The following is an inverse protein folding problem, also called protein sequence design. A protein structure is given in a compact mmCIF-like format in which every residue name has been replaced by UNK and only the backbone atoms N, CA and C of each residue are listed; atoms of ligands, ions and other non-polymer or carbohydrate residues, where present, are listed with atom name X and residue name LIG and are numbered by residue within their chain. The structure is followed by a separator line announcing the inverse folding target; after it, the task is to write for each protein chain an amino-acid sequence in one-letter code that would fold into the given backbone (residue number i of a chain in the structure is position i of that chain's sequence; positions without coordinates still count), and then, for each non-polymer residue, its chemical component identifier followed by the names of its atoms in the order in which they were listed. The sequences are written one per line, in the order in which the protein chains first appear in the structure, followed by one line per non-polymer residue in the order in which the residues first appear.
data_IF_957919549083
#
_entry.id   IF_957919549083
#
_cell.length_a   1.000
_cell.length_b   1.000
_cell.length_c   1.000
_cell.angle_alpha   90.00
_cell.angle_beta   90.00
_cell.angle_gamma   90.00
#
_symmetry.space_group_name_H-M   'P 1'
#
loop_
_entity.id
_entity.type
_entity.pdbx_description
1 polymer ?
#
# COMPACT_ATOMS: atom_id res chain seq x y z
N UNK A 1 -3.46 14.18 -18.81
CA UNK A 1 -2.18 14.18 -18.90
C UNK A 1 -1.33 15.48 -18.15
N UNK A 2 -1.60 16.85 -18.91
CA UNK A 2 -1.13 17.96 -18.84
C UNK A 2 -1.40 18.38 -16.97
N UNK A 3 -2.36 18.58 -16.41
CA UNK A 3 -2.52 18.54 -15.29
C UNK A 3 -2.23 18.10 -14.04
N UNK A 4 -1.71 16.88 -14.49
CA UNK A 4 -0.90 16.04 -13.81
C UNK A 4 0.87 15.79 -12.88
N UNK A 5 1.11 16.31 -14.39
CA UNK A 5 2.48 17.21 -14.14
C UNK A 5 2.82 18.31 -13.26
N UNK A 6 1.66 19.23 -13.36
CA UNK A 6 2.05 20.44 -12.60
C UNK A 6 1.97 20.20 -11.25
N UNK A 7 0.96 19.19 -10.74
CA UNK A 7 0.72 18.40 -9.66
C UNK A 7 2.04 17.75 -8.77
N UNK A 8 3.11 17.12 -9.19
CA UNK A 8 4.06 16.73 -8.80
C UNK A 8 5.22 17.69 -8.97
N UNK A 9 5.12 18.94 -9.57
CA UNK A 9 6.29 19.71 -8.94
C UNK A 9 6.28 20.74 -7.74
N UNK A 10 4.92 20.14 -6.96
CA UNK A 10 4.77 21.15 -5.56
C UNK A 10 5.18 19.31 -4.79
N UNK A 11 6.84 19.69 -4.99
CA UNK A 11 6.98 18.21 -3.54
C UNK A 11 6.31 18.37 -2.22
N UNK A 12 5.21 17.82 -1.67
CA UNK A 12 4.41 18.38 -0.44
C UNK A 12 5.81 17.96 0.42
N UNK A 13 6.09 19.08 1.02
CA UNK A 13 7.01 18.99 2.46
C UNK A 13 6.28 17.76 3.36
N UNK A 14 6.92 17.18 4.22
CA UNK A 14 6.12 16.09 5.04
C UNK A 14 6.07 17.24 6.46
N UNK A 15 5.16 17.11 6.93
CA UNK A 15 4.99 17.87 8.14
C UNK A 15 3.93 16.85 9.17
N UNK A 16 3.91 16.76 10.33
CA UNK A 16 3.83 16.24 11.54
C UNK A 16 2.39 16.87 11.60
N UNK A 17 1.28 15.81 11.57
CA UNK A 17 0.19 16.16 12.15
C UNK A 17 -0.54 15.75 13.57
N UNK A 18 -1.76 15.79 13.96
CA UNK A 18 -2.02 14.95 14.91
C UNK A 18 -3.34 14.94 14.95
N UNK A 19 -3.74 13.39 14.51
CA UNK A 19 -4.67 12.96 14.01
C UNK A 19 -5.61 12.08 15.00
N UNK A 20 -7.35 12.29 14.97
CA UNK A 20 -8.07 11.96 15.71
C UNK A 20 -8.74 10.53 14.95
N UNK A 21 -8.89 9.67 15.41
CA UNK A 21 -9.73 8.51 14.98
C UNK A 21 -11.11 8.68 15.01
N UNK A 22 -11.82 8.62 13.52
CA UNK A 22 -13.14 8.44 13.18
C UNK A 22 -13.82 7.42 13.76
N UNK A 23 -13.56 6.10 12.70
CA UNK A 23 -13.96 5.15 12.81
C UNK A 23 -12.40 3.88 12.64
N UNK A 24 -12.83 3.18 13.34
CA UNK A 24 -12.06 1.86 13.53
C UNK A 24 -12.34 0.47 13.43
N UNK A 25 -13.08 0.10 12.29
CA UNK A 25 -13.72 -0.88 11.47
C UNK A 25 -12.76 -2.42 11.26
N UNK A 26 -12.60 -3.35 11.99
CA UNK A 26 -12.32 -4.61 11.63
C UNK A 26 -12.54 -4.92 10.50
N UNK A 27 -11.13 -5.30 9.21
CA UNK A 27 -12.11 -5.71 7.85
C UNK A 27 -11.11 -7.22 8.02
N UNK A 28 -10.65 -8.28 8.53
CA UNK A 28 -10.65 -9.51 9.17
C UNK A 28 -9.66 -9.37 10.41
N UNK A 29 -9.52 -10.80 10.62
CA UNK A 29 -9.22 -10.84 11.65
C UNK A 29 -7.78 -10.10 12.38
N UNK A 30 -7.50 -9.57 13.06
CA UNK A 30 -6.52 -8.56 13.66
C UNK A 30 -6.02 -7.58 12.48
N UNK A 31 -7.09 -7.25 11.68
CA UNK A 31 -6.76 -6.10 10.57
C UNK A 31 -7.76 -4.88 10.76
N UNK A 32 -7.45 -3.62 10.27
CA UNK A 32 -7.99 -2.81 10.88
C UNK A 32 -8.47 -1.48 9.81
N UNK A 33 -9.69 -0.99 9.55
CA UNK A 33 -9.35 0.12 9.02
C UNK A 33 -9.47 1.46 9.31
N UNK A 34 -8.95 2.38 9.80
CA UNK A 34 -8.94 3.21 10.40
C UNK A 34 -8.91 5.04 9.67
N UNK A 35 -10.11 5.74 9.75
CA UNK A 35 -10.47 6.70 9.25
C UNK A 35 -10.22 7.70 10.42
N UNK A 36 -9.81 9.03 9.53
CA UNK A 36 -9.40 10.26 10.47
C UNK A 36 -10.81 11.32 10.64
N UNK A 37 -10.58 12.04 11.55
CA UNK A 37 -11.50 13.28 11.24
C UNK A 37 -10.67 14.47 10.81
N UNK A 38 -9.53 14.81 10.47
CA UNK A 38 -8.33 15.26 10.24
C UNK A 38 -8.50 14.90 8.84
N UNK A 39 -7.68 15.90 7.72
CA UNK A 39 -7.02 15.73 6.35
C UNK A 39 -5.73 16.37 6.15
N UNK A 40 -5.23 15.67 5.06
CA UNK A 40 -4.11 16.43 4.66
C UNK A 40 -3.79 16.14 2.76
N UNK A 41 -3.02 16.89 2.34
CA UNK A 41 -2.86 16.26 0.99
C UNK A 41 -1.56 15.43 0.72
N UNK A 42 -2.16 14.02 -0.26
CA UNK A 42 -0.95 13.49 -0.88
C UNK A 42 -1.69 12.79 -1.74
N UNK A 43 -0.56 12.09 -2.27
CA UNK A 43 -0.54 11.48 -3.74
C UNK A 43 -0.55 10.12 -3.25
N UNK A 44 -1.63 8.81 -4.65
CA UNK A 44 -1.29 7.55 -4.55
C UNK A 44 0.12 7.11 -4.37
N UNK A 45 0.15 5.68 -3.64
CA UNK A 45 1.32 5.47 -3.64
C UNK A 45 2.20 5.98 -2.33
N UNK A 46 2.14 6.91 -1.81
CA UNK A 46 2.87 7.87 -0.59
C UNK A 46 1.88 7.03 0.52
N UNK A 47 2.83 7.22 1.93
CA UNK A 47 2.84 6.70 3.22
C UNK A 47 2.99 7.52 3.92
N UNK A 48 2.34 7.14 5.49
CA UNK A 48 3.29 7.95 6.59
C UNK A 48 3.49 7.16 7.80
N UNK A 49 4.17 7.37 8.99
CA UNK A 49 4.64 7.07 9.53
C UNK A 49 4.26 8.09 11.38
N UNK A 50 3.53 6.43 11.62
CA UNK A 50 2.56 6.75 12.95
C UNK A 50 3.21 6.45 14.35
N UNK A 51 3.14 7.30 14.95
CA UNK A 51 3.17 6.92 16.85
C UNK A 51 2.43 7.58 17.64
N UNK A 52 2.33 7.34 18.81
CA UNK A 52 1.55 7.28 19.98
C UNK A 52 2.48 7.05 21.17
N UNK A 53 2.02 7.92 21.89
CA UNK A 53 2.52 7.55 22.80
C UNK A 53 2.05 5.85 24.26
N UNK A 54 3.28 4.98 24.44
CA UNK A 54 2.57 3.87 24.58
C UNK A 54 3.26 2.93 23.42
N UNK A 55 3.03 3.71 22.43
CA UNK A 55 3.10 2.50 21.16
C UNK A 55 4.84 1.94 20.86
N UNK A 56 5.58 2.00 21.36
CA UNK A 56 7.16 2.30 20.98
C UNK A 56 7.80 3.22 21.10
N UNK A 57 9.29 2.95 20.83
CA UNK A 57 10.28 4.16 20.51
C UNK A 57 9.93 4.73 18.92
N UNK A 58 9.90 4.03 18.38
CA UNK A 58 9.91 4.13 16.72
C UNK A 58 8.36 4.40 16.42
N UNK A 59 8.51 5.41 15.39
CA UNK A 59 7.23 5.17 14.54
C UNK A 59 7.00 4.05 13.36
N UNK A 60 5.69 3.93 13.05
CA UNK A 60 5.96 2.46 12.27
C UNK A 60 4.98 2.75 10.73
N UNK A 61 5.63 2.73 9.60
CA UNK A 61 5.17 2.91 8.48
C UNK A 61 3.57 2.64 8.29
N UNK A 62 2.40 3.11 7.14
CA UNK A 62 1.45 2.82 6.82
C UNK A 62 1.08 3.19 5.58
N UNK A 63 0.69 2.76 4.49
CA UNK A 63 0.19 2.97 3.35
C UNK A 63 -0.85 4.04 3.69
N UNK A 64 -0.99 5.01 3.17
CA UNK A 64 -2.45 5.99 2.78
C UNK A 64 -2.97 5.75 1.78
N UNK A 65 -4.64 5.80 2.31
CA UNK A 65 -5.51 6.06 1.67
C UNK A 65 -6.48 6.76 1.32
N UNK A 66 -7.48 7.07 0.45
CA UNK A 66 -8.71 7.95 1.01
C UNK A 66 -9.95 6.61 0.29
N UNK A 67 -11.20 6.76 1.10
CA UNK A 67 -12.30 6.02 1.35
C UNK A 67 -13.38 7.50 0.12
N UNK A 68 -13.74 7.15 -0.56
CA UNK A 68 -14.64 7.70 -1.22
C UNK A 68 -13.92 9.27 -1.70
N UNK A 69 -12.57 8.97 -2.09
CA UNK A 69 -12.44 10.05 -2.22
C UNK A 69 -11.95 11.40 -1.79
N UNK A 70 -12.74 11.22 -0.17
CA UNK A 70 -12.66 12.14 0.83
C UNK A 70 -11.81 12.09 1.89
N UNK A 71 -12.17 10.66 2.57
CA UNK A 71 -11.73 10.41 3.89
C UNK A 71 -10.69 9.71 4.09
N UNK A 72 -9.52 10.60 4.77
CA UNK A 72 -8.10 9.78 5.12
C UNK A 72 -8.62 8.64 5.66
N UNK A 73 -7.32 7.88 5.29
CA UNK A 73 -7.50 6.28 5.81
C UNK A 73 -6.20 5.52 5.81
N UNK A 74 -6.09 4.96 7.12
CA UNK A 74 -4.81 3.62 6.65
C UNK A 74 -5.31 2.23 7.36
N UNK A 75 -4.87 1.26 6.67
CA UNK A 75 -5.21 -0.11 7.21
C UNK A 75 -4.05 -0.36 7.93
N UNK A 76 -4.10 -1.59 9.29
CA UNK A 76 -3.50 -1.52 10.03
C UNK A 76 -3.67 -3.15 10.59
N UNK A 77 -2.79 -3.86 10.21
CA UNK A 77 -2.55 -5.41 11.30
C UNK A 77 -1.79 -5.24 12.49
N UNK A 78 -2.47 -5.86 13.23
CA UNK A 78 -1.97 -5.94 14.81
C UNK A 78 -0.59 -7.21 14.27
N UNK A 79 0.46 -6.42 14.21
CA UNK A 79 2.18 -7.59 13.90
C UNK A 79 2.29 -7.61 15.98
N UNK A 80 2.04 -6.72 16.56
CA UNK A 80 2.79 -6.59 18.07
C UNK A 80 2.32 -5.42 18.87
N UNK A 81 2.42 -5.58 19.82
CA UNK A 81 2.16 -4.54 21.14
C UNK A 81 2.18 -2.89 20.48
N UNK A 82 2.71 -2.71 19.44
CA UNK A 82 2.60 -0.92 18.88
C UNK A 82 1.60 -1.01 18.42
N UNK A 83 1.27 -1.82 17.15
CA UNK A 83 0.10 -1.63 16.21
C UNK A 83 -1.10 -1.94 16.79
N UNK A 84 -1.32 -2.65 17.98
CA UNK A 84 -2.25 -2.94 18.73
C UNK A 84 -2.48 -1.83 19.81
N UNK A 85 -1.79 -1.07 20.24
CA UNK A 85 -1.65 0.06 20.79
C UNK A 85 -2.28 1.21 20.06
N UNK A 86 -1.96 1.33 18.27
CA UNK A 86 -2.73 2.85 17.63
C UNK A 86 -3.74 1.85 17.80
N UNK A 87 -4.39 0.86 17.38
CA UNK A 87 -5.45 0.35 17.01
C UNK A 87 -6.79 0.71 18.18
N UNK A 88 -6.04 0.14 19.72
CA UNK A 88 -6.65 0.05 20.60
C UNK A 88 -6.89 1.72 21.71
N UNK A 89 -5.56 2.67 21.01
CA UNK A 89 -6.19 3.80 21.96
C UNK A 89 -6.82 4.82 21.56
N UNK A 90 -7.58 5.46 22.65
CA UNK A 90 -8.12 6.89 22.05
C UNK A 90 -7.48 8.28 22.37
N UNK A 91 -6.17 8.01 22.39
CA UNK A 91 -5.18 9.04 22.27
C UNK A 91 -5.25 9.60 20.48
N UNK A 92 -4.94 10.89 20.23
CA UNK A 92 -4.61 11.04 18.82
C UNK A 92 -3.39 10.34 18.74
N UNK A 93 -3.42 10.03 17.23
CA UNK A 93 -1.83 9.87 16.57
C UNK A 93 -1.15 10.44 16.04
N UNK A 94 0.02 10.75 16.40
CA UNK A 94 0.75 11.65 15.58
C UNK A 94 1.73 11.18 14.36
N UNK A 95 1.20 11.33 13.17
CA UNK A 95 1.07 11.27 12.04
C UNK A 95 2.29 11.89 11.03
N UNK A 96 3.34 11.57 10.63
CA UNK A 96 4.61 12.20 9.93
C UNK A 96 4.34 12.01 8.47
N UNK A 97 3.44 12.93 7.81
CA UNK A 97 3.30 12.51 6.16
C UNK A 97 3.35 13.43 5.14
N UNK A 98 2.81 13.81 4.21
CA UNK A 98 3.46 12.44 2.97
C UNK A 98 4.62 11.77 2.87
N UNK A 99 4.85 10.75 2.92
CA UNK A 99 6.37 10.57 2.34
C UNK A 99 6.37 9.61 1.57
N UNK A 100 7.53 9.44 1.40
CA UNK A 100 7.45 8.60 -0.20
C UNK A 100 7.53 9.31 -1.65
N UNK A 101 8.11 8.62 -2.55
CA UNK A 101 7.71 9.36 -4.18
C UNK A 101 5.72 8.75 -3.95
N UNK A 102 5.10 9.95 -5.13
CA UNK A 102 3.74 8.82 -6.05
C UNK A 102 4.12 8.24 -6.51
N UNK A 103 3.33 6.86 -7.00
CA UNK A 103 2.72 6.07 -7.90
C UNK A 103 2.14 6.96 -9.07
N UNK A 104 2.73 6.84 -9.94
CA UNK A 104 2.17 7.14 -11.15
C UNK A 104 2.05 6.03 -12.73
N UNK A 105 1.23 5.46 -12.70
CA UNK A 105 1.02 4.62 -13.75
C UNK A 105 1.13 4.92 -15.24
N UNK A 106 2.15 3.81 -15.89
CA UNK A 106 2.06 4.26 -17.62
C UNK A 106 0.77 4.94 -18.28
N UNK A 107 -0.43 3.77 -17.85
CA UNK A 107 -1.56 4.16 -18.75
C UNK A 107 -2.17 4.14 -17.78
N UNK A 108 -3.79 4.16 -17.83
CA UNK A 108 -5.16 4.16 -17.03
C UNK A 108 -5.43 2.48 -17.10
N UNK A 109 -4.97 1.68 -17.70
CA UNK A 109 -5.48 -0.08 -18.25
C UNK A 109 -4.64 -1.02 -17.23
N UNK A 110 -5.25 -0.87 -15.83
CA UNK A 110 -4.27 -1.39 -14.56
C UNK A 110 -5.54 -2.17 -13.86
N UNK A 111 -4.65 -2.99 -13.10
CA UNK A 111 -5.80 -3.73 -11.98
C UNK A 111 -4.79 -3.31 -10.27
N UNK A 112 -5.38 -3.20 -9.14
CA UNK A 112 -4.74 -3.50 -8.11
C UNK A 112 -5.35 -4.59 -7.20
N UNK A 113 -4.19 -5.26 -6.86
CA UNK A 113 -4.13 -6.15 -6.03
C UNK A 113 -3.79 -5.97 -4.33
N UNK A 114 -4.54 -6.06 -3.35
CA UNK A 114 -3.98 -5.94 -1.91
C UNK A 114 -4.05 -6.77 -1.55
N UNK A 115 -3.20 -7.07 -0.27
CA UNK A 115 -3.95 -7.84 1.04
C UNK A 115 -4.41 -7.07 1.83
N UNK A 116 -5.42 -7.27 3.05
CA UNK A 116 -6.00 -6.67 3.87
C UNK A 116 -5.65 -5.35 4.47
N UNK A 117 -3.82 -5.93 5.03
CA UNK A 117 -3.03 -4.92 5.37
C UNK A 117 -2.96 -3.54 4.84
N UNK A 118 -3.05 -3.32 3.29
CA UNK A 118 -3.03 -2.58 2.76
C UNK A 118 -4.25 -2.30 1.87
N UNK A 119 -5.52 -2.55 2.51
CA UNK A 119 -7.34 -2.48 1.80
C UNK A 119 -6.84 -0.64 1.05
N UNK A 120 -6.65 0.12 2.82
CA UNK A 120 -6.78 1.64 2.36
C UNK A 120 -6.20 1.86 0.89
N UNK A 121 -5.21 1.80 1.04
CA UNK A 121 -4.45 2.19 -0.63
C UNK A 121 -4.65 1.85 -1.54
N UNK A 122 -5.17 0.33 -1.82
CA UNK A 122 -5.73 -0.62 -2.72
C UNK A 122 -6.97 0.45 -3.08
N UNK A 123 -8.36 1.00 -2.37
CA UNK A 123 -9.73 1.54 -2.36
C UNK A 123 -8.80 2.99 -3.22
N UNK A 124 -7.83 3.61 -3.06
CA UNK A 124 -7.84 4.86 -3.29
C UNK A 124 -6.97 4.73 -4.46
N UNK A 125 -5.87 3.71 -4.51
CA UNK A 125 -5.78 3.55 -6.08
C UNK A 125 -6.85 3.08 -7.02
N UNK A 126 -7.63 2.60 -6.69
CA UNK A 126 -9.17 2.32 -7.41
C UNK A 126 -9.71 3.27 -7.94
N UNK A 127 -10.52 3.91 -6.66
CA UNK A 127 -11.22 5.22 -7.21
C UNK A 127 -10.52 6.22 -7.77
N UNK A 128 -8.94 6.55 -7.78
CA UNK A 128 -8.09 7.38 -8.18
C UNK A 128 -8.26 7.17 -9.78
N UNK A 129 -7.94 6.10 -10.08
CA UNK A 129 -8.04 5.98 -11.66
C UNK A 129 -8.92 4.84 -12.39
N UNK A 130 -10.06 4.68 -11.55
CA UNK A 130 -10.94 3.75 -12.02
C UNK A 130 -11.02 2.21 -12.73
N UNK A 131 -10.13 1.41 -11.81
CA UNK A 131 -9.30 0.22 -12.23
C UNK A 131 -10.05 -1.11 -11.12
N UNK A 132 -9.99 -2.03 -11.10
CA UNK A 132 -10.33 -2.94 -10.53
C UNK A 132 -9.68 -2.57 -9.10
N UNK A 133 -10.40 -3.25 -7.85
CA UNK A 133 -9.73 -3.60 -6.98
C UNK A 133 -10.27 -5.12 -6.46
N UNK A 134 -9.29 -6.10 -6.04
CA UNK A 134 -8.95 -6.96 -5.78
C UNK A 134 -7.76 -7.48 -4.22
N UNK A 135 -8.64 -8.12 -3.47
CA UNK A 135 -8.08 -8.53 -2.17
C UNK A 135 -7.87 -9.61 -2.04
N UNK A 136 -6.44 -9.85 -1.92
CA UNK A 136 -5.90 -11.22 -1.63
C UNK A 136 -5.48 -11.55 -0.44
N UNK A 137 -6.43 -12.63 0.55
CA UNK A 137 -6.49 -12.83 1.76
C UNK A 137 -6.25 -14.05 2.29
N UNK A 138 -5.64 -14.24 3.52
CA UNK A 138 -5.48 -16.15 4.05
C UNK A 138 -7.04 -16.10 4.92
N UNK A 139 -7.93 -15.20 4.89
CA UNK A 139 -8.95 -15.21 5.75
C UNK A 139 -9.76 -14.96 5.58
N UNK A 140 -11.20 -15.00 5.09
CA UNK A 140 -12.23 -14.44 4.77
C UNK A 140 -12.69 -12.76 5.42
N UNK A 141 -12.57 -12.08 4.22
CA UNK A 141 -12.94 -10.49 5.00
C UNK A 141 -14.66 -10.42 5.53
N UNK A 142 -14.66 -9.41 6.53
CA UNK A 142 -15.81 -8.64 6.87
C UNK A 142 -16.69 -8.55 5.43
N UNK A 143 -17.92 -9.07 4.95
CA UNK A 143 -18.52 -8.96 3.81
C UNK A 143 -19.00 -7.43 3.63
N UNK A 144 -19.32 -6.63 4.90
CA UNK A 144 -19.83 -4.97 4.43
C UNK A 144 -18.77 -4.30 3.62
N UNK A 145 -17.18 -4.64 4.26
CA UNK A 145 -16.58 -3.86 3.59
C UNK A 145 -16.45 -4.69 1.87
N UNK A 146 -16.69 -6.13 1.37
CA UNK A 146 -16.58 -6.47 0.31
C UNK A 146 -17.98 -5.88 -0.37
N UNK A 147 -19.11 -5.40 0.11
CA UNK A 147 -20.21 -4.94 -0.89
C UNK A 147 -20.24 -3.52 -0.96
N UNK A 148 -19.31 -3.05 0.04
CA UNK A 148 -19.31 -1.59 0.14
C UNK A 148 -17.77 -0.77 -0.93
N UNK A 149 -17.06 -1.74 -0.67
CA UNK A 149 -15.67 -0.99 -2.50
C UNK A 149 -15.98 -2.04 -3.52
N UNK A 150 -17.08 -2.90 -3.86
CA UNK A 150 -17.21 -3.41 -4.69
C UNK A 150 -16.20 -4.33 -5.19
N UNK A 151 -15.58 -5.30 -4.17
CA UNK A 151 -13.71 -6.23 -4.86
C UNK A 151 -14.14 -7.11 -5.08
N UNK A 152 -13.24 -7.67 -5.72
CA UNK A 152 -12.94 -9.48 -5.71
C UNK A 152 -12.04 -9.92 -4.52
N UNK A 153 -12.74 -10.75 -4.01
CA UNK A 153 -11.74 -11.45 -2.64
C UNK A 153 -10.86 -12.87 -3.36
N UNK A 154 -10.19 -12.85 -2.97
CA UNK A 154 -9.60 -14.13 -3.19
C UNK A 154 -8.71 -14.84 -1.74
N UNK A 155 -9.00 -16.12 -1.31
CA UNK A 155 -8.72 -16.49 -0.01
C UNK A 155 -8.54 -17.58 -0.02
N UNK A 156 -6.59 -17.81 0.34
CA UNK A 156 -5.84 -18.58 0.46
C UNK A 156 -4.95 -18.57 -0.89
N UNK A 157 -3.65 -19.32 -0.75
CA UNK A 157 -2.64 -19.40 -1.30
C UNK A 157 -2.74 -19.81 -2.92
N UNK A 158 -3.87 -21.23 -2.88
CA UNK A 158 -4.16 -21.68 -3.93
C UNK A 158 -4.62 -20.55 -5.23
N UNK A 159 -6.05 -20.12 -4.24
CA UNK A 159 -6.74 -18.87 -5.29
C UNK A 159 -5.97 -17.89 -5.54
N UNK A 160 -5.10 -17.87 -4.84
CA UNK A 160 -4.33 -16.48 -5.05
C UNK A 160 -2.85 -16.78 -6.39
N UNK A 161 -2.88 -18.11 -6.43
CA UNK A 161 -1.83 -18.66 -7.95
C UNK A 161 -3.00 -18.53 -9.02
N UNK A 162 -3.71 -18.71 -8.74
CA UNK A 162 -4.98 -18.90 -9.69
C UNK A 162 -5.19 -17.58 -10.73
N UNK A 163 -5.45 -16.57 -9.72
CA UNK A 163 -5.13 -15.22 -9.92
C UNK A 163 -4.21 -14.89 -10.59
N UNK A 164 -3.21 -14.90 -9.96
CA UNK A 164 -1.94 -14.62 -10.93
C UNK A 164 -1.89 -15.05 -12.33
N UNK A 165 -2.16 -16.35 -12.35
CA UNK A 165 -2.06 -16.66 -13.58
C UNK A 165 -3.47 -16.65 -14.61
N UNK A 166 -4.48 -16.00 -13.79
CA UNK A 166 -5.63 -15.29 -14.85
C UNK A 166 -4.93 -13.46 -15.72
N UNK A 167 -4.38 -13.32 -14.58
CA UNK A 167 -3.96 -11.87 -14.68
C UNK A 167 -2.25 -11.91 -16.14
N UNK A 168 -1.87 -12.44 -15.66
CA UNK A 168 -1.06 -12.90 -16.81
C UNK A 168 -1.28 -12.89 -18.09
N UNK A 169 -2.43 -13.52 -18.29
CA UNK A 169 -3.00 -13.55 -19.46
C UNK A 169 -3.94 -12.47 -19.86
N UNK A 170 -4.44 -11.62 -18.98
CA UNK A 170 -5.69 -10.90 -19.19
C UNK A 170 -5.40 -9.40 -19.86
N UNK A 171 -6.01 -8.17 -20.40
CA UNK A 171 -5.68 -7.61 -21.12
C UNK A 171 -4.98 -6.25 -20.37
N UNK A 172 -4.62 -5.90 -19.30
CA UNK A 172 -4.04 -5.29 -18.55
C UNK A 172 -2.78 -4.92 -19.04
N UNK A 173 -2.17 -3.76 -19.01
CA UNK A 173 -0.68 -3.48 -19.29
C UNK A 173 0.08 -3.18 -17.91
N UNK A 174 -0.51 -3.02 -16.40
CA UNK A 174 0.36 -3.33 -15.43
C UNK A 174 -0.85 -3.45 -14.09
N UNK A 175 -0.06 -4.46 -13.39
CA UNK A 175 -0.97 -4.46 -12.18
C UNK A 175 -0.61 -4.09 -10.79
N UNK A 176 -0.61 -3.55 -9.96
CA UNK A 176 -0.24 -2.81 -8.51
C UNK A 176 -0.35 -3.96 -7.71
N UNK A 177 0.58 -4.74 -7.03
CA UNK A 177 0.37 -5.40 -5.39
C UNK A 177 0.82 -4.96 -4.58
N UNK A 178 0.17 -4.79 -3.35
CA UNK A 178 0.77 -4.47 -1.95
C UNK A 178 0.06 -4.91 -0.94
N UNK A 179 1.15 -5.84 -0.27
CA UNK A 179 1.04 -6.78 0.69
C UNK A 179 2.18 -7.61 1.28
N UNK A 180 2.38 -8.78 1.56
CA UNK A 180 3.66 -9.62 1.99
C UNK A 180 4.84 -9.79 1.17
N UNK A 181 5.85 -9.70 1.29
CA UNK A 181 6.77 -9.15 0.44
C UNK A 181 7.03 -11.16 -0.36
N UNK A 182 6.39 -12.10 0.53
CA UNK A 182 6.31 -13.59 -0.84
C UNK A 182 4.97 -13.01 -1.39
N UNK A 183 4.11 -12.35 -0.86
CA UNK A 183 2.98 -12.42 -2.14
C UNK A 183 3.05 -11.18 -3.54
N UNK A 184 4.64 -10.04 -2.98
CA UNK A 184 4.85 -9.12 -3.97
C UNK A 184 5.37 -10.37 -5.10
N UNK A 185 6.66 -10.54 -4.19
CA UNK A 185 7.34 -11.83 -4.85
C UNK A 185 6.80 -12.78 -5.49
N UNK A 186 5.92 -13.41 -5.60
CA UNK A 186 5.11 -14.28 -6.11
C UNK A 186 4.62 -13.65 -7.55
N UNK A 187 3.66 -12.28 -6.82
CA UNK A 187 3.04 -11.74 -8.34
C UNK A 187 4.03 -11.76 -9.59
N UNK A 188 5.37 -10.81 -9.26
CA UNK A 188 6.41 -10.58 -9.95
C UNK A 188 6.74 -12.25 -10.61
N UNK A 189 6.79 -13.27 -9.86
CA UNK A 189 7.51 -14.20 -10.69
C UNK A 189 6.40 -14.90 -11.86
N UNK A 190 5.30 -15.17 -11.29
CA UNK A 190 4.22 -15.58 -11.93
C UNK A 190 3.26 -15.05 -12.89
N UNK A 191 3.85 -13.35 -12.77
CA UNK A 191 2.96 -12.69 -14.25
C UNK A 191 4.47 -12.08 -15.22
N UNK A 192 5.36 -12.89 -15.60
CA UNK A 192 6.32 -12.52 -16.41
C UNK A 192 5.76 -11.32 -17.22
N UNK A 193 4.23 -11.72 -17.83
CA UNK A 193 4.05 -10.78 -19.19
C UNK A 193 3.57 -9.86 -18.98
N UNK A 194 3.50 -8.96 -17.90
CA UNK A 194 3.06 -8.04 -17.16
C UNK A 194 4.05 -7.14 -16.58
N UNK A 195 3.23 -5.70 -16.58
CA UNK A 195 4.37 -5.04 -15.86
C UNK A 195 3.96 -4.96 -14.05
N UNK A 196 4.59 -5.32 -13.33
CA UNK A 196 4.04 -5.38 -12.01
C UNK A 196 4.72 -4.29 -11.22
N UNK A 197 4.17 -3.31 -10.47
CA UNK A 197 4.05 -2.60 -9.67
C UNK A 197 3.95 -3.18 -8.27
N UNK A 198 5.04 -2.92 -6.99
CA UNK A 198 4.93 -3.49 -5.97
C UNK A 198 5.57 -2.08 -5.05
N UNK A 199 4.47 -2.40 -3.78
CA UNK A 199 4.74 -1.28 -2.61
C UNK A 199 4.90 -1.94 -1.41
N UNK A 200 6.38 -1.93 -1.47
CA UNK A 200 7.31 -2.79 -0.21
C UNK A 200 6.60 -2.27 0.89
N UNK A 201 6.25 -3.11 1.69
CA UNK A 201 6.41 -3.27 3.11
C UNK A 201 7.73 -3.25 3.77
N UNK A 202 8.39 -2.30 4.00
CA UNK A 202 9.73 -2.79 4.92
C UNK A 202 9.90 -2.28 6.19
N UNK A 203 10.73 -2.48 7.32
CA UNK A 203 10.87 -1.73 7.87
C UNK A 203 11.24 -0.77 8.30
N UNK A 204 10.71 0.57 9.37
CA UNK A 204 11.67 1.60 9.38
C UNK A 204 11.71 2.63 10.44
N UNK A 205 12.56 3.18 10.38
CA UNK A 205 13.26 3.95 11.77
C UNK A 205 12.73 5.40 11.30
N UNK A 206 13.17 6.31 10.96
CA UNK A 206 13.22 7.64 10.04
C UNK A 206 11.95 7.73 9.54
N UNK A 207 11.92 6.79 8.28
CA UNK A 207 10.67 7.55 7.07
C UNK A 207 11.83 8.63 6.24
N UNK A 208 12.29 8.86 5.93
CA UNK A 208 12.69 10.48 5.56
C UNK A 208 14.44 10.36 4.92
N UNK A 209 14.84 9.20 4.79
CA UNK A 209 16.21 8.69 4.41
C UNK A 209 17.75 8.67 5.48
N UNK A 210 17.46 9.39 6.45
CA UNK A 210 18.19 9.68 7.19
C UNK A 210 19.40 8.29 7.95
N UNK A 211 18.56 7.33 8.39
CA UNK A 211 18.81 6.05 8.89
C UNK A 211 19.24 5.07 8.29
N UNK A 212 18.96 5.31 6.75
CA UNK A 212 19.25 4.06 5.95
C UNK A 212 18.92 2.68 5.91
N UNK A 213 17.84 2.46 7.20
CA UNK A 213 17.81 1.02 7.15
C UNK A 213 16.55 0.72 6.94
N UNK A 214 15.59 1.20 5.81
CA UNK A 214 14.83 0.75 5.07
C UNK A 214 15.63 0.17 3.42
N UNK A 215 17.11 -0.06 3.52
CA UNK A 215 17.70 -0.29 2.35
C UNK A 215 17.23 -2.01 1.71
N UNK A 216 17.22 -1.57 0.21
CA UNK A 216 16.68 -3.18 0.00
C UNK A 216 17.62 -2.77 -1.56
N UNK A 217 17.68 -3.99 -2.21
CA UNK A 217 18.63 -4.52 -3.20
C UNK A 217 17.75 -4.46 -4.76
N UNK A 218 18.65 -4.38 -5.54
CA UNK A 218 17.71 -3.15 -7.07
C UNK A 218 18.61 -4.01 -7.79
N UNK A 219 18.19 -4.12 -9.34
CA UNK A 219 19.06 -4.06 -10.24
C UNK A 219 19.95 -2.62 -10.74
N UNK A 220 19.45 -1.89 -10.35
CA UNK A 220 20.19 -0.78 -10.21
C UNK A 220 21.11 -0.02 -8.59
N UNK A 221 21.48 -1.00 -8.00
CA UNK A 221 22.13 -0.91 -6.78
C UNK A 221 21.26 -1.03 -5.69
N UNK A 222 21.55 -0.33 -4.68
CA UNK A 222 20.77 -0.43 -3.24
C UNK A 222 19.62 1.21 -3.72
N UNK A 223 18.37 0.75 -3.02
CA UNK A 223 17.49 1.70 -2.65
C UNK A 223 16.90 1.81 -1.37
N UNK A 224 16.39 3.11 -1.21
CA UNK A 224 15.90 3.35 0.36
C UNK A 224 14.25 3.37 -0.02
N UNK A 225 13.70 2.37 0.58
CA UNK A 225 12.03 2.47 0.11
C UNK A 225 11.24 3.75 0.84
N UNK A 226 12.11 4.65 2.09
CA UNK A 226 11.26 5.63 2.43
C UNK A 226 11.59 7.33 1.38
N UNK A 227 12.60 6.77 0.31
CA UNK A 227 13.03 7.98 -0.03
C UNK A 227 12.95 7.85 -1.47
N UNK A 228 13.46 7.11 -2.46
CA UNK A 228 13.24 5.99 -3.88
C UNK A 228 12.32 5.04 -3.87
N UNK A 229 11.01 4.94 -2.96
CA UNK A 229 9.84 4.01 -3.42
C UNK A 229 8.72 4.95 -2.47
N UNK A 230 7.67 3.90 -1.77
CA UNK A 230 7.84 2.84 -1.61
C UNK A 230 7.06 2.01 -2.77
N UNK A 231 7.00 2.64 -3.86
CA UNK A 231 6.54 1.85 -5.28
C UNK A 231 7.38 1.75 -6.27
N UNK A 232 8.09 0.25 -6.86
CA UNK A 232 8.62 0.12 -7.43
C UNK A 232 8.58 -0.67 -8.35
N UNK A 233 9.59 -1.06 -9.73
CA UNK A 233 8.83 -1.74 -10.49
C UNK A 233 9.41 -3.36 -9.82
N UNK A 234 8.38 -4.31 -9.81
CA UNK A 234 9.13 -5.83 -9.43
C UNK A 234 9.99 -6.05 -10.12
N UNK A 235 10.22 -5.95 -11.33
CA UNK A 235 11.43 -6.68 -11.78
C UNK A 235 12.93 -5.73 -11.66
N UNK A 236 12.76 -5.15 -10.96
CA UNK A 236 13.80 -4.58 -10.48
C UNK A 236 14.24 -5.03 -9.36
N UNK A 237 13.38 -5.54 -8.25
CA UNK A 237 13.55 -6.27 -7.21
C UNK A 237 13.79 -7.75 -7.34
N UNK A 238 13.16 -8.45 -8.21
CA UNK A 238 13.12 -9.73 -8.47
C UNK A 238 12.98 -10.01 -10.07
N UNK A 239 14.62 -10.96 -10.15
CA UNK A 239 14.31 -11.15 -10.94
C UNK A 239 13.30 -12.07 -11.68
N UNK A 240 12.85 -11.68 -12.92
CA UNK A 240 11.63 -12.52 -13.75
C UNK A 240 12.52 -13.52 -14.68
N UNK A 241 12.34 -14.69 -14.54
CA UNK A 241 12.81 -15.49 -15.83
C UNK A 241 11.93 -15.89 -16.92
N UNK A 242 12.26 -14.87 -18.01
CA UNK A 242 11.76 -14.71 -19.36
C UNK A 242 12.05 -15.83 -20.17
N UNK A 243 11.38 -16.89 -20.18
CA UNK A 243 11.51 -18.11 -20.83
C UNK A 243 11.75 -17.09 -22.31
N UNK A 244 12.60 -17.16 -23.04
CA UNK A 244 13.06 -16.96 -24.63
C UNK A 244 12.72 -18.35 -25.41
N UNK A 245 11.38 -17.50 -25.90
CA UNK A 245 11.15 -18.36 -26.87
C UNK A 245 11.92 -18.43 -27.98
#
# INVERSE_FOLDING_TARGET
MANFSAELKKQTKYKAFLLTKRIVEEITQNTYLITFEEDFDFLPGQFCMVSVDGAGLTRKPYTLGRLNKMELAISVKIAGKGSEYIVKTNEKLNVLAPLGNPFIPESNNGAVIVAPSCLAEGIHLSERFDIPLIVASKTELNEKFVKKFKMRVFVGNDEYLNLLSELNHSAFDWIFVSGSRVMEELAVKNMPNKVVYVSLNEYMACGIGACKGCAVETVHGIKHVCTDGPVFRGDNIWQVQRHSD
#
